data_IF_183448394246
#
_entry.id   IF_183448394246
#
_cell.length_a   1.000
_cell.length_b   1.000
_cell.length_c   1.000
_cell.angle_alpha   90.00
_cell.angle_beta   90.00
_cell.angle_gamma   90.00
#
_symmetry.space_group_name_H-M   'P 1'
#
loop_
_entity.id
_entity.type
_entity.pdbx_description
1 polymer ?
#
# COMPACT_ATOMS: atom_id res chain seq x y z
N UNK A 1 -19.33 -15.96 12.85
CA UNK A 1 -19.05 -14.87 13.22
C UNK A 1 -18.88 -13.74 12.44
N UNK A 2 -19.03 -12.39 12.11
CA UNK A 2 -19.17 -11.73 10.90
C UNK A 2 -17.44 -10.86 11.28
N UNK A 3 -16.86 -10.48 10.46
CA UNK A 3 -15.45 -10.28 10.50
C UNK A 3 -15.40 -8.91 11.18
N UNK A 4 -14.29 -9.05 12.08
CA UNK A 4 -13.82 -7.91 13.46
C UNK A 4 -13.44 -6.64 12.69
N UNK A 5 -12.85 -6.93 11.87
CA UNK A 5 -12.27 -5.65 10.94
C UNK A 5 -11.87 -5.56 9.28
N UNK A 6 -11.79 -4.73 8.79
CA UNK A 6 -11.27 -4.32 7.28
C UNK A 6 -9.87 -3.43 7.36
N UNK A 7 -9.28 -3.26 6.32
CA UNK A 7 -8.47 -2.14 5.82
C UNK A 7 -8.76 -1.72 4.83
N UNK A 8 -8.95 -0.14 4.70
CA UNK A 8 -9.30 0.68 3.43
C UNK A 8 -8.02 1.04 3.03
N UNK A 9 -8.03 1.06 1.55
CA UNK A 9 -6.78 1.36 1.15
C UNK A 9 -7.15 2.31 -0.40
N UNK A 10 -7.13 3.52 -0.32
CA UNK A 10 -7.87 4.18 -1.33
C UNK A 10 -9.23 3.50 -1.38
N UNK A 11 -9.94 3.25 -2.67
CA UNK A 11 -10.98 2.92 -3.15
C UNK A 11 -11.12 1.18 -2.85
N UNK A 12 -9.89 0.30 -2.35
CA UNK A 12 -10.12 -0.90 -2.04
C UNK A 12 -10.05 -1.55 -0.42
N UNK A 13 -11.19 -2.20 -0.39
CA UNK A 13 -11.02 -2.85 0.98
C UNK A 13 -10.49 -4.04 0.55
N UNK A 14 -9.53 -4.66 1.72
CA UNK A 14 -9.13 -5.50 2.39
C UNK A 14 -9.81 -6.17 3.39
N UNK A 15 -10.23 -7.46 3.59
CA UNK A 15 -10.75 -8.18 4.59
C UNK A 15 -9.43 -9.33 4.71
N UNK A 16 -9.70 -10.20 6.05
CA UNK A 16 -9.05 -11.38 6.39
C UNK A 16 -10.21 -12.13 6.93
N UNK A 17 -11.05 -13.52 6.26
CA UNK A 17 -11.69 -13.84 6.26
C UNK A 17 -11.49 -15.14 7.38
N UNK A 18 -11.78 -16.21 8.39
CA UNK A 18 -11.99 -17.11 8.76
C UNK A 18 -12.71 -18.17 8.33
N UNK A 19 -12.14 -19.41 7.91
CA UNK A 19 -12.78 -20.62 7.15
C UNK A 19 -14.20 -20.63 7.36
N UNK A 20 -14.97 -20.48 8.38
CA UNK A 20 -16.03 -20.35 9.51
C UNK A 20 -17.02 -19.45 8.28
N UNK A 21 -16.00 -18.52 7.75
CA UNK A 21 -16.77 -17.17 6.99
C UNK A 21 -16.87 -17.52 5.68
N UNK A 22 -15.92 -18.29 4.99
CA UNK A 22 -15.50 -18.54 3.55
C UNK A 22 -17.03 -18.61 2.91
N UNK A 23 -17.65 -19.70 3.27
CA UNK A 23 -19.16 -19.80 3.25
C UNK A 23 -19.87 -18.56 2.28
N UNK A 24 -19.95 -17.72 3.19
CA UNK A 24 -20.20 -16.34 3.01
C UNK A 24 -19.40 -15.13 2.04
N UNK A 25 -18.39 -15.78 1.85
CA UNK A 25 -17.34 -14.27 1.38
C UNK A 25 -18.24 -13.49 0.21
N UNK A 26 -19.14 -13.93 -0.41
CA UNK A 26 -19.16 -12.72 -1.80
C UNK A 26 -20.57 -12.12 -0.98
N UNK A 27 -20.94 -12.57 -0.12
CA UNK A 27 -22.43 -12.03 0.81
C UNK A 27 -21.65 -10.75 1.88
N UNK A 28 -20.50 -11.49 2.21
CA UNK A 28 -20.05 -9.99 3.37
C UNK A 28 -19.06 -9.31 2.38
N UNK A 29 -18.54 -9.23 0.85
CA UNK A 29 -18.25 -8.62 -0.07
C UNK A 29 -19.11 -7.57 -0.33
N UNK A 30 -20.05 -7.80 -0.97
CA UNK A 30 -21.43 -7.17 -1.16
C UNK A 30 -21.74 -5.84 -0.24
N UNK A 31 -21.71 -6.76 0.49
CA UNK A 31 -21.83 -5.92 1.92
C UNK A 31 -21.44 -5.34 2.48
N UNK A 32 -20.08 -4.87 2.58
CA UNK A 32 -18.62 -4.43 2.71
C UNK A 32 -19.01 -3.18 1.66
N UNK A 33 -19.41 -3.78 0.21
CA UNK A 33 -19.19 -2.68 -0.73
C UNK A 33 -20.19 -1.62 -0.71
N UNK A 34 -21.52 -1.64 -0.67
CA UNK A 34 -22.66 -1.52 0.13
C UNK A 34 -22.36 0.11 1.03
N UNK A 35 -21.92 -0.82 2.26
CA UNK A 35 -21.98 0.12 3.34
C UNK A 35 -20.57 0.78 3.62
N UNK A 36 -19.86 0.93 2.82
CA UNK A 36 -18.46 1.59 3.24
C UNK A 36 -18.31 2.55 1.80
N UNK A 37 -18.44 3.91 2.27
CA UNK A 37 -18.73 4.91 1.29
C UNK A 37 -16.93 4.78 0.61
N UNK A 38 -17.54 5.16 -1.20
CA UNK A 38 -15.88 5.08 -2.43
C UNK A 38 -15.50 3.85 -2.23
N UNK A 39 -15.84 2.74 -1.46
CA UNK A 39 -15.51 1.68 -2.16
C UNK A 39 -15.65 0.90 -3.51
N UNK A 40 -14.59 0.52 -4.19
CA UNK A 40 -15.38 0.16 -5.65
C UNK A 40 -14.80 -1.53 -5.62
N UNK A 41 -13.75 -1.84 -5.14
CA UNK A 41 -13.33 -3.03 -4.45
C UNK A 41 -13.25 -4.08 -3.29
N UNK A 42 -13.65 -5.07 -2.76
CA UNK A 42 -13.51 -5.80 -2.05
C UNK A 42 -12.22 -7.25 -2.29
N UNK A 43 -11.70 -7.16 -1.31
CA UNK A 43 -10.56 -8.19 -1.80
C UNK A 43 -10.24 -9.28 -0.04
N UNK A 44 -10.25 -10.03 -0.24
CA UNK A 44 -9.33 -11.25 0.38
C UNK A 44 -8.24 -11.83 0.25
N UNK A 45 -7.19 -12.02 1.15
CA UNK A 45 -6.36 -12.90 0.87
C UNK A 45 -6.87 -14.06 0.54
N UNK A 46 -5.58 -14.91 -0.30
CA UNK A 46 -5.52 -16.27 -0.51
C UNK A 46 -4.48 -17.00 -0.02
N UNK A 47 -4.12 -18.11 0.30
CA UNK A 47 -2.86 -18.64 -0.14
C UNK A 47 -1.77 -18.26 1.36
N UNK A 48 -0.55 -18.43 1.26
CA UNK A 48 0.67 -18.76 1.77
C UNK A 48 1.20 -17.15 0.95
N UNK A 49 1.81 -16.33 1.76
CA UNK A 49 3.03 -15.80 1.55
C UNK A 49 4.25 -15.80 0.49
N UNK A 50 4.05 -15.16 -0.69
CA UNK A 50 4.85 -15.90 -2.02
C UNK A 50 6.21 -15.50 -1.31
N UNK A 51 7.19 -15.89 -1.38
CA UNK A 51 8.28 -16.12 -0.81
C UNK A 51 9.72 -15.24 -0.90
N UNK A 52 9.07 -14.62 -2.02
CA UNK A 52 10.67 -13.43 -2.42
C UNK A 52 10.13 -12.42 -2.01
N UNK A 53 8.79 -11.47 -2.92
CA UNK A 53 8.41 -10.69 -2.35
C UNK A 53 7.23 -10.04 -1.68
N UNK A 54 6.95 -10.67 -0.33
CA UNK A 54 6.02 -10.62 0.18
C UNK A 54 4.70 -10.19 -0.07
N UNK A 55 4.06 -10.66 -1.57
CA UNK A 55 3.12 -10.14 -2.38
C UNK A 55 1.78 -11.69 -2.01
N UNK A 56 0.42 -11.64 -1.67
CA UNK A 56 -0.76 -12.02 -1.16
C UNK A 56 -1.33 -12.36 -2.76
N UNK A 57 -1.64 -13.55 -3.11
CA UNK A 57 -2.77 -13.92 -3.94
C UNK A 57 -3.82 -13.54 -3.44
N UNK A 58 -4.75 -12.38 -4.32
CA UNK A 58 -5.79 -11.84 -3.94
C UNK A 58 -7.01 -12.34 -4.65
N UNK A 59 -8.01 -12.48 -4.18
CA UNK A 59 -9.83 -12.83 -4.94
C UNK A 59 -10.23 -11.56 -4.44
N UNK A 60 -11.05 -10.73 -5.30
CA UNK A 60 -11.91 -10.35 -5.46
C UNK A 60 -13.10 -10.71 -4.87
N UNK A 61 -13.67 -10.20 -3.77
CA UNK A 61 -15.12 -10.55 -3.20
C UNK A 61 -16.15 -10.27 -3.65
N UNK A 62 -16.29 -8.76 -4.42
CA UNK A 62 -17.50 -7.91 -4.86
C UNK A 62 -16.31 -6.56 -5.25
N UNK A 63 -17.59 -6.16 -6.09
CA UNK A 63 -16.49 -5.31 -6.89
C UNK A 63 -16.15 -4.78 -7.99
N UNK A 64 -15.75 -4.32 -8.30
CA UNK A 64 -14.79 -4.11 -9.56
C UNK A 64 -13.73 -4.87 -9.56
N UNK A 65 -12.91 -5.87 -11.06
CA UNK A 65 -12.53 -6.89 -11.16
C UNK A 65 -10.93 -5.74 -10.99
N UNK A 66 -10.24 -5.03 -10.10
CA UNK A 66 -9.03 -4.09 -10.28
C UNK A 66 -8.75 -3.97 -8.64
N UNK A 67 -7.40 -4.07 -9.03
CA UNK A 67 -6.69 -4.32 -7.41
C UNK A 67 -5.61 -2.56 -7.43
N UNK A 68 -6.11 -1.87 -8.89
CA UNK A 68 -5.38 -0.86 -8.71
C UNK A 68 -5.59 0.57 -7.61
N UNK A 69 -4.90 0.78 -6.35
CA UNK A 69 -5.24 1.85 -5.52
C UNK A 69 -4.02 3.34 -5.38
N UNK A 70 -4.84 4.26 -5.31
CA UNK A 70 -4.71 5.67 -5.12
C UNK A 70 -5.24 6.00 -4.25
N UNK A 71 -4.51 6.68 -3.71
CA UNK A 71 -4.46 7.19 -2.06
C UNK A 71 -3.47 8.54 -1.87
N UNK A 72 -3.73 9.29 -0.85
CA UNK A 72 -3.07 10.28 -0.26
C UNK A 72 -3.06 10.27 1.31
N UNK A 73 -1.86 10.01 1.67
CA UNK A 73 -0.95 10.25 2.63
C UNK A 73 -0.30 10.86 3.23
N UNK A 74 -0.17 11.37 4.35
CA UNK A 74 0.55 12.50 4.35
C UNK A 74 1.24 13.71 3.75
N UNK A 75 -0.19 13.76 2.87
CA UNK A 75 -0.03 15.60 1.99
C UNK A 75 1.07 14.33 0.49
N UNK A 76 1.16 13.25 0.54
CA UNK A 76 1.84 12.48 -0.75
C UNK A 76 0.69 11.63 -1.38
N UNK A 77 0.79 11.83 -2.63
CA UNK A 77 0.01 11.08 -3.53
C UNK A 77 0.31 9.52 -3.79
N UNK A 78 -0.05 8.65 -3.59
CA UNK A 78 0.48 7.27 -4.39
C UNK A 78 -0.69 6.29 -5.19
N UNK A 79 0.27 5.63 -6.15
CA UNK A 79 -0.46 4.83 -7.29
C UNK A 79 0.27 3.50 -7.19
N UNK A 80 -0.45 2.50 -7.30
CA UNK A 80 0.10 1.22 -6.70
C UNK A 80 -0.85 -0.16 -7.29
N UNK A 81 -0.69 -0.76 -8.12
CA UNK A 81 -1.43 -2.79 -7.89
C UNK A 81 -1.34 -3.16 -6.32
N UNK A 82 -2.38 -2.87 -5.53
CA UNK A 82 -2.16 -3.32 -4.25
C UNK A 82 -2.23 -4.87 -4.29
N UNK A 83 -2.09 -5.89 -5.23
CA UNK A 83 -1.91 -7.41 -5.51
C UNK A 83 -0.03 -7.35 -5.78
N UNK A 84 0.59 -6.66 -5.90
CA UNK A 84 1.61 -6.92 -6.68
C UNK A 84 2.85 -6.35 -5.52
N UNK A 85 1.86 -5.33 -4.80
CA UNK A 85 3.16 -4.96 -3.73
C UNK A 85 2.70 -5.02 -1.73
N UNK A 86 3.48 -4.25 -0.94
CA UNK A 86 3.40 -4.90 0.07
C UNK A 86 2.72 -3.50 0.42
N UNK A 87 1.87 -3.28 1.04
CA UNK A 87 1.23 -1.79 1.87
C UNK A 87 0.36 -2.04 2.89
N UNK A 88 0.77 -1.17 3.92
CA UNK A 88 0.17 -1.43 5.22
C UNK A 88 0.06 -0.02 6.54
N UNK A 89 -1.45 0.19 6.16
CA UNK A 89 -1.87 1.73 6.17
C UNK A 89 -1.86 1.96 7.78
N UNK A 90 -1.26 1.18 8.75
CA UNK A 90 -1.41 1.53 10.16
C UNK A 90 -0.07 1.82 10.46
N UNK A 91 1.41 1.37 9.31
CA UNK A 91 2.34 2.27 10.04
C UNK A 91 2.29 3.61 9.52
N UNK A 92 1.64 4.21 9.00
CA UNK A 92 2.14 6.00 8.28
C UNK A 92 2.11 6.67 9.88
N UNK A 93 1.41 6.17 11.03
CA UNK A 93 2.02 6.86 12.16
C UNK A 93 3.17 7.01 12.80
N UNK A 94 3.97 5.92 12.65
CA UNK A 94 5.14 5.50 12.49
C UNK A 94 6.22 6.50 11.70
N UNK A 95 5.69 6.28 10.21
CA UNK A 95 6.76 6.74 9.17
C UNK A 95 6.78 8.46 9.42
N UNK A 96 5.57 8.98 9.53
CA UNK A 96 5.46 10.54 9.87
C UNK A 96 5.79 10.88 11.29
N UNK A 97 6.03 9.83 12.17
CA UNK A 97 7.29 10.46 13.38
C UNK A 97 8.57 9.96 13.19
N UNK A 98 8.93 9.46 12.25
CA UNK A 98 10.53 9.77 11.74
C UNK A 98 10.60 10.63 10.97
N UNK A 99 9.80 10.97 10.16
CA UNK A 99 10.05 11.93 8.91
C UNK A 99 10.26 13.04 9.66
N UNK A 100 9.57 13.34 10.97
CA UNK A 100 9.72 15.09 11.07
C UNK A 100 10.93 14.86 12.23
N UNK A 101 11.62 13.72 12.71
CA UNK A 101 13.15 13.65 13.03
C UNK A 101 14.06 14.13 12.00
N UNK A 102 13.69 14.35 10.94
CA UNK A 102 14.91 14.51 10.17
C UNK A 102 15.48 15.62 9.93
N UNK A 103 16.32 15.68 9.34
CA UNK A 103 16.88 17.42 8.70
C UNK A 103 16.91 17.50 6.95
N UNK A 104 16.46 18.30 6.39
CA UNK A 104 16.33 18.41 4.94
C UNK A 104 18.02 18.13 4.62
N UNK A 105 19.71 18.18 5.65
CA UNK A 105 20.78 17.64 5.39
C UNK A 105 20.77 16.36 5.68
N UNK A 106 20.04 15.48 5.81
CA UNK A 106 20.51 14.17 6.14
C UNK A 106 20.25 13.12 4.87
N UNK A 107 20.64 11.87 4.92
CA UNK A 107 20.99 11.08 4.17
C UNK A 107 20.52 9.57 4.60
N UNK A 108 19.10 9.35 3.49
CA UNK A 108 18.18 8.79 4.30
C UNK A 108 18.35 7.19 3.33
N UNK A 109 18.95 6.17 3.67
CA UNK A 109 19.11 4.73 2.82
C UNK A 109 17.65 4.09 3.14
N UNK A 110 16.74 3.95 2.51
CA UNK A 110 15.33 2.74 2.72
C UNK A 110 15.42 1.67 1.72
N UNK A 111 15.87 0.63 2.63
CA UNK A 111 16.37 -0.74 2.17
C UNK A 111 14.85 -1.32 1.63
N UNK A 112 14.09 -1.20 1.85
CA UNK A 112 12.85 -2.32 1.64
C UNK A 112 11.63 -0.37 1.56
N UNK A 113 11.95 -0.18 0.84
CA UNK A 113 11.11 1.06 0.65
C UNK A 113 9.66 0.97 -0.25
N UNK A 114 9.00 0.03 -0.49
CA UNK A 114 8.01 -0.73 -1.40
C UNK A 114 7.94 0.33 -2.53
N UNK A 115 6.71 0.75 -2.58
CA UNK A 115 6.19 1.81 -3.45
C UNK A 115 6.60 3.92 -2.66
N UNK A 116 7.24 3.56 -2.13
CA UNK A 116 8.29 5.02 -1.38
C UNK A 116 6.92 5.61 -0.18
N UNK A 117 6.26 4.67 0.65
CA UNK A 117 5.83 5.56 1.79
C UNK A 117 6.51 6.49 2.97
N UNK A 118 7.67 6.45 2.78
CA UNK A 118 8.41 6.50 3.74
C UNK A 118 9.55 7.35 2.91
N UNK A 119 10.34 6.39 1.78
CA UNK A 119 11.21 7.82 1.05
C UNK A 119 10.71 9.10 0.15
N UNK A 120 9.30 8.65 -0.30
CA UNK A 120 8.61 9.89 -0.86
C UNK A 120 8.81 11.44 0.22
N UNK A 121 8.46 10.96 1.32
CA UNK A 121 8.10 12.33 2.31
C UNK A 121 9.18 12.49 2.79
N UNK A 122 10.10 11.57 2.90
CA UNK A 122 11.83 12.33 3.37
C UNK A 122 12.18 13.05 2.40
N UNK A 123 12.44 12.87 1.14
CA UNK A 123 12.77 13.22 0.27
C UNK A 123 12.26 14.56 -0.22
N UNK A 124 10.34 14.97 0.37
CA UNK A 124 9.63 16.29 0.13
C UNK A 124 10.12 16.89 1.68
N UNK A 125 10.55 16.31 2.40
CA UNK A 125 11.09 17.18 3.58
C UNK A 125 12.85 17.92 3.16
N UNK A 126 13.18 17.25 2.10
CA UNK A 126 14.27 17.76 1.72
C UNK A 126 15.98 17.10 1.44
N UNK A 127 15.38 15.82 2.13
CA UNK A 127 16.74 14.77 2.53
C UNK A 127 17.49 14.23 1.15
N UNK A 128 18.23 13.82 1.23
CA UNK A 128 18.86 13.23 -0.32
C UNK A 128 18.17 11.37 0.44
N UNK A 129 17.87 11.05 -0.38
CA UNK A 129 17.29 9.72 -0.37
C UNK A 129 17.92 8.52 -1.29
N UNK A 130 18.20 7.51 -0.35
CA UNK A 130 18.58 5.61 -1.62
C UNK A 130 17.52 5.34 -0.96
N UNK A 131 16.75 4.65 -2.42
CA UNK A 131 16.10 3.92 -2.22
C UNK A 131 15.69 2.42 -2.93
N UNK A 132 15.81 1.26 -2.12
CA UNK A 132 15.69 0.35 -2.56
C UNK A 132 14.40 -0.91 -2.06
N UNK A 133 14.08 -1.61 -3.43
CA UNK A 133 13.26 -2.58 -2.87
C UNK A 133 13.62 -3.83 -3.82
N UNK A 134 13.39 -5.31 -3.46
CA UNK A 134 13.87 -6.57 -4.09
C UNK A 134 12.58 -7.05 -5.19
N UNK A 135 11.63 -6.17 -4.94
CA UNK A 135 10.47 -6.17 -6.01
C UNK A 135 10.56 -5.67 -7.05
N UNK A 136 10.54 -5.76 -8.50
CA UNK A 136 10.48 -4.82 -9.72
C UNK A 136 9.10 -4.19 -9.56
N UNK A 137 7.81 -4.66 -8.92
CA UNK A 137 6.86 -3.99 -9.09
C UNK A 137 6.87 -2.44 -8.26
N UNK A 138 7.46 -2.76 -6.92
CA UNK A 138 7.80 -1.67 -6.06
C UNK A 138 8.49 -0.91 -6.79
N UNK A 139 9.41 -0.75 -7.33
CA UNK A 139 10.47 0.06 -8.13
C UNK A 139 9.96 0.53 -9.32
N UNK A 140 8.91 -0.17 -10.16
CA UNK A 140 8.48 0.82 -11.08
C UNK A 140 7.07 1.86 -10.16
N UNK A 141 6.55 1.48 -9.43
CA UNK A 141 5.57 2.19 -8.73
C UNK A 141 6.34 3.42 -8.31
N UNK A 142 7.50 3.11 -7.57
CA UNK A 142 8.08 4.27 -6.61
C UNK A 142 8.61 4.89 -7.67
N UNK A 143 8.84 4.95 -9.08
CA UNK A 143 9.26 5.81 -9.78
C UNK A 143 8.25 7.21 -10.19
N UNK A 144 6.62 6.43 -10.62
CA UNK A 144 6.00 6.96 -10.74
C UNK A 144 5.46 7.70 -10.02
N UNK A 145 5.64 7.17 -8.21
CA UNK A 145 5.02 8.29 -7.51
C UNK A 145 6.20 8.93 -7.10
N UNK A 146 7.26 9.53 -7.31
CA UNK A 146 8.65 10.30 -7.43
C UNK A 146 7.92 11.61 -7.89
N UNK A 147 7.52 11.06 -9.11
CA UNK A 147 7.09 12.04 -11.18
C UNK A 147 6.19 12.49 -9.88
N UNK A 148 4.78 12.01 -9.68
CA UNK A 148 3.57 12.59 -9.28
C UNK A 148 3.45 13.17 -7.59
N UNK A 149 4.56 13.20 -7.32
CA UNK A 149 5.08 14.03 -5.97
C UNK A 149 5.71 15.27 -6.05
N UNK A 150 6.36 15.43 -7.31
CA UNK A 150 7.20 16.57 -7.84
C UNK A 150 8.56 16.89 -6.80
N UNK A 151 9.04 15.26 -6.26
CA UNK A 151 9.94 15.11 -4.98
C UNK A 151 11.54 14.64 -6.08
N UNK A 152 12.28 14.67 -5.58
CA UNK A 152 13.69 14.94 -6.08
C UNK A 152 13.55 13.39 -6.51
N UNK A 153 14.46 12.85 -7.67
CA UNK A 153 14.86 11.13 -7.88
C UNK A 153 15.76 10.85 -6.25
N UNK A 154 14.83 10.09 -5.99
CA UNK A 154 14.84 9.23 -5.13
C UNK A 154 16.27 7.99 -5.78
N UNK A 155 17.32 7.88 -5.66
CA UNK A 155 18.21 6.82 -6.53
C UNK A 155 17.96 5.79 -6.13
N UNK A 156 16.99 5.31 -7.19
CA UNK A 156 16.51 3.80 -6.62
C UNK A 156 17.62 2.58 -7.72
N UNK A 157 18.18 1.61 -6.59
CA UNK A 157 18.67 0.93 -6.65
C UNK A 157 18.28 -0.70 -6.58
N UNK A 158 18.63 -1.44 -7.73
CA UNK A 158 17.81 -2.88 -7.93
C UNK A 158 19.13 -4.13 -7.81
#
# INVERSE_FOLDING_TARGET
MPPTSYEKVGSLLHVNLLDEQLPYKHLIGSVLLDKVPQCRTVVNKIGKIDTAFRTFDMEVLAGENNTHVSLNENGCRYDFDYSRVYWNSRLHHEHARLIKSFSPSDIVADMFCGVGPFSIPAAKKGCTVYANDLNPSCFYYLNRNVEKNHVRPVSALQ
#
